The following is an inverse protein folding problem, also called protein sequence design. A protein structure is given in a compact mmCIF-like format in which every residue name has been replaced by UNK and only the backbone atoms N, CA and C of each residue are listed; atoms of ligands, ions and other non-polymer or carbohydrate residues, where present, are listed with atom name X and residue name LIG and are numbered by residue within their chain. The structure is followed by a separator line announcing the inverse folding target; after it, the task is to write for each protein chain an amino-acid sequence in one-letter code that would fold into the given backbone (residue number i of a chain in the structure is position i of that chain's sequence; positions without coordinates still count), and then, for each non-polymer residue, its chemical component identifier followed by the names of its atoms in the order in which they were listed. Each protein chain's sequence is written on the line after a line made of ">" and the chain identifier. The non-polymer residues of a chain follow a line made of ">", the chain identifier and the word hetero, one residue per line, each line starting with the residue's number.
data_IF_703770932371
#
_entry.id   IF_703770932371
#
_cell.length_a   1.000
_cell.length_b   1.000
_cell.length_c   1.000
_cell.angle_alpha   90.00
_cell.angle_beta   90.00
_cell.angle_gamma   90.00
#
_symmetry.space_group_name_H-M   'P 1'
#
loop_
_entity.id
_entity.type
_entity.pdbx_description
1 polymer ?
#
# COMPACT_ATOMS: atom_id res chain seq x y z
N UNK A 1 -9.66 6.96 -7.89
CA UNK A 1 -10.85 6.19 -8.35
C UNK A 1 -10.37 4.72 -7.98
N UNK A 2 -10.91 3.90 -7.29
CA UNK A 2 -10.72 2.61 -6.59
C UNK A 2 -10.48 1.90 -7.55
N UNK A 3 -9.53 0.55 -8.09
CA UNK A 3 -9.92 -0.42 -8.91
C UNK A 3 -9.59 -1.40 -8.67
N UNK A 4 -9.14 -1.79 -7.44
CA UNK A 4 -9.18 -2.77 -6.42
C UNK A 4 -9.14 -2.73 -5.32
N UNK A 5 -9.83 -4.02 -4.69
CA UNK A 5 -9.16 -3.76 -2.99
C UNK A 5 -8.76 -5.57 -2.75
N UNK A 6 -7.81 -4.98 -1.50
CA UNK A 6 -6.70 -6.43 -1.62
C UNK A 6 -6.74 -6.79 -0.02
N UNK A 7 -7.20 -7.56 0.80
CA UNK A 7 -6.70 -8.21 1.78
C UNK A 7 -5.72 -9.14 1.95
N UNK A 8 -4.77 -8.76 2.41
CA UNK A 8 -3.49 -9.67 2.82
C UNK A 8 -2.42 -9.03 4.16
N UNK A 9 -2.39 -9.76 5.09
CA UNK A 9 -2.03 -9.89 6.17
C UNK A 9 -0.45 -9.00 6.49
N UNK A 10 0.49 -9.25 4.80
CA UNK A 10 1.69 -9.11 4.93
C UNK A 10 1.75 -7.46 3.94
N UNK A 11 0.74 -6.70 3.98
CA UNK A 11 0.11 -5.87 2.96
C UNK A 11 0.92 -6.00 1.35
N UNK A 12 1.93 -4.86 1.60
CA UNK A 12 2.87 -4.65 0.53
C UNK A 12 4.44 -5.51 0.40
N UNK A 13 4.18 -6.60 -0.08
CA UNK A 13 5.75 -7.25 -0.39
C UNK A 13 5.50 -8.08 -1.56
N UNK A 14 7.08 -8.43 -1.93
CA UNK A 14 7.34 -9.46 -3.10
C UNK A 14 7.04 -8.34 -4.21
N UNK A 15 7.18 -9.92 -5.50
CA UNK A 15 6.55 -9.57 -6.74
C UNK A 15 5.12 -9.23 -7.23
N UNK A 16 4.82 -9.71 -5.69
CA UNK A 16 3.05 -9.87 -5.58
C UNK A 16 2.69 -8.41 -5.83
N UNK A 17 2.85 -7.50 -5.88
CA UNK A 17 3.01 -6.18 -5.77
C UNK A 17 3.17 -5.77 -6.90
N UNK A 18 4.33 -6.00 -7.20
CA UNK A 18 4.66 -5.24 -8.91
C UNK A 18 3.64 -5.72 -10.22
N UNK A 19 3.14 -7.32 -9.60
CA UNK A 19 2.29 -7.61 -10.84
C UNK A 19 0.97 -7.20 -10.61
N UNK A 20 0.13 -6.68 -9.30
CA UNK A 20 -1.29 -6.63 -9.14
C UNK A 20 -1.07 -5.06 -9.87
N UNK A 21 -0.25 -4.36 -9.63
CA UNK A 21 0.09 -2.76 -9.35
C UNK A 21 -0.32 -2.52 -11.47
N UNK A 22 0.73 -3.70 -11.99
CA UNK A 22 0.93 -3.10 -13.50
C UNK A 22 -0.43 -3.83 -14.07
N UNK A 23 -0.86 -5.08 -14.10
CA UNK A 23 -1.81 -5.69 -14.48
C UNK A 23 -3.47 -5.00 -14.57
N UNK A 24 -3.03 -3.79 -13.39
CA UNK A 24 -4.68 -3.23 -13.29
C UNK A 24 -4.54 -1.95 -13.83
N UNK A 25 -3.20 -1.39 -14.27
CA UNK A 25 -2.94 -0.29 -13.89
C UNK A 25 -2.79 0.98 -13.20
N UNK A 26 -2.66 0.50 -11.77
CA UNK A 26 -2.64 1.52 -10.58
C UNK A 26 -1.30 2.32 -10.30
N UNK A 27 -1.75 3.32 -10.39
CA UNK A 27 -0.59 4.99 -10.32
C UNK A 27 -0.64 4.71 -8.56
N UNK A 28 -1.52 4.35 -7.82
CA UNK A 28 -1.47 4.58 -6.21
C UNK A 28 -1.67 3.37 -5.50
N UNK A 29 -0.91 3.16 -4.10
CA UNK A 29 -1.60 2.12 -3.68
C UNK A 29 -2.02 3.12 -2.22
N UNK A 30 -2.69 3.05 -1.57
CA UNK A 30 -3.35 3.48 -0.03
C UNK A 30 -2.92 1.82 0.93
N UNK A 31 -2.44 1.83 1.92
CA UNK A 31 -2.32 0.73 3.27
C UNK A 31 -3.25 1.56 3.68
N UNK A 32 -4.55 1.26 3.91
CA UNK A 32 -5.22 1.48 5.46
C UNK A 32 -5.17 0.65 6.92
N UNK A 33 -4.30 0.70 7.55
CA UNK A 33 -3.58 0.17 8.55
C UNK A 33 -3.29 1.20 9.79
N UNK A 34 -3.85 0.83 11.34
CA UNK A 34 -3.20 1.61 12.46
C UNK A 34 -1.97 1.34 12.71
N UNK A 35 -1.46 0.12 12.46
CA UNK A 35 -0.01 0.09 13.31
C UNK A 35 0.94 0.52 12.38
N UNK A 36 0.87 0.35 10.46
CA UNK A 36 1.90 0.80 9.76
C UNK A 36 2.50 2.27 10.36
N UNK A 37 1.56 2.94 10.26
CA UNK A 37 1.86 4.62 10.69
C UNK A 37 2.86 4.84 11.73
N UNK A 38 2.62 3.76 12.80
CA UNK A 38 3.26 4.20 13.72
C UNK A 38 4.63 2.89 14.64
N UNK A 39 4.60 2.40 13.62
CA UNK A 39 5.83 1.44 13.55
C UNK A 39 7.04 1.54 11.76
N UNK A 40 7.84 2.44 12.74
CA UNK A 40 9.03 2.81 11.59
C UNK A 40 9.75 1.75 10.77
N UNK A 41 9.72 0.57 11.64
CA UNK A 41 10.39 -0.62 10.58
C UNK A 41 9.85 -0.86 9.84
N UNK A 42 8.19 -1.62 9.99
CA UNK A 42 7.53 -1.46 9.36
C UNK A 42 7.13 -1.09 7.98
N UNK A 43 6.68 0.54 8.36
CA UNK A 43 6.97 1.24 7.25
C UNK A 43 8.02 2.04 6.47
N UNK A 44 9.23 1.26 6.68
CA UNK A 44 10.55 1.27 5.72
C UNK A 44 10.51 0.31 4.64
N UNK A 45 10.14 -0.95 6.21
CA UNK A 45 9.88 -1.89 4.56
C UNK A 45 8.58 -2.13 3.71
N UNK A 46 7.77 -1.72 4.21
CA UNK A 46 6.82 -1.30 3.07
C UNK A 46 7.21 -0.35 1.85
N UNK A 47 7.97 0.81 2.59
CA UNK A 47 8.61 1.67 1.39
C UNK A 47 9.35 0.87 0.35
N UNK A 48 10.57 0.00 0.93
CA UNK A 48 11.25 -0.81 -0.14
C UNK A 48 10.07 -1.67 -1.21
N UNK A 49 9.47 -1.43 -0.46
CA UNK A 49 8.85 -2.91 -1.92
C UNK A 49 7.42 -2.06 -2.79
N UNK A 50 7.53 -0.82 -2.65
CA UNK A 50 6.49 -0.35 -3.30
C UNK A 50 7.55 -0.36 -5.21
N UNK A 51 6.43 -0.85 -5.82
CA UNK A 51 6.67 -0.39 -7.57
C UNK A 51 7.41 0.77 -8.06
N UNK A 52 7.77 1.19 -8.86
CA UNK A 52 8.32 2.61 -9.43
C UNK A 52 7.44 3.26 -9.85
N UNK A 53 7.53 4.43 -9.87
CA UNK A 53 6.63 5.47 -10.37
C UNK A 53 4.86 5.26 -9.66
N UNK A 54 4.90 4.43 -8.64
CA UNK A 54 3.35 4.32 -8.11
C UNK A 54 3.63 5.04 -6.69
N UNK A 55 2.60 5.89 -6.19
CA UNK A 55 2.43 6.04 -5.35
C UNK A 55 2.28 5.73 -4.19
N UNK A 56 2.55 6.04 -3.15
CA UNK A 56 2.19 4.63 -1.55
C UNK A 56 1.97 5.86 -0.94
N UNK A 57 0.42 5.78 -0.49
CA UNK A 57 -0.26 6.16 1.02
C UNK A 57 -0.44 5.58 2.08
N UNK A 58 -0.23 5.92 3.62
CA UNK A 58 0.09 4.84 4.56
C UNK A 58 -0.63 5.77 5.34
N UNK A 59 -1.67 5.02 5.84
CA UNK A 59 -2.78 5.85 6.69
C UNK A 59 -3.32 4.93 7.93
N UNK A 60 -3.86 5.16 8.77
CA UNK A 60 -4.91 4.48 9.70
C UNK A 60 -6.25 4.43 9.10
N UNK A 61 -6.89 3.34 9.66
CA UNK A 61 -8.41 3.60 9.17
C UNK A 61 -9.12 4.72 9.17
N UNK A 62 -9.15 5.42 10.00
CA UNK A 62 -9.96 6.79 9.56
C UNK A 62 -9.62 7.59 9.09
N UNK A 63 -8.13 7.77 8.99
CA UNK A 63 -7.56 8.58 8.09
C UNK A 63 -8.02 8.32 6.94
N UNK A 64 -8.20 7.13 5.96
CA UNK A 64 -8.23 6.60 4.87
C UNK A 64 -9.65 6.95 4.12
N UNK A 65 -10.54 7.01 5.22
CA UNK A 65 -12.15 7.07 4.83
C UNK A 65 -12.17 8.52 4.56
N UNK A 66 -11.34 9.48 5.06
CA UNK A 66 -11.29 11.25 4.57
C UNK A 66 -10.30 11.43 3.53
N UNK A 67 -9.95 10.31 2.56
CA UNK A 67 -8.85 10.44 2.22
C UNK A 67 -8.97 10.93 0.50
#
# INVERSE_FOLDING_TARGET
>A
MIVLTRVDHRLLHGQVAFSWTQTIGADCILIANDDVPTNEIRKTTIKLAKPQGVKLVIKSIDDSIAA
#
